data_IF_147775149177
#
_entry.id   IF_147775149177
#
_cell.length_a   1.000
_cell.length_b   1.000
_cell.length_c   1.000
_cell.angle_alpha   90.00
_cell.angle_beta   90.00
_cell.angle_gamma   90.00
#
_symmetry.space_group_name_H-M   'P 1'
#
loop_
_entity.id
_entity.type
_entity.pdbx_description
1 polymer ?
#
# COMPACT_ATOMS: atom_id res chain seq x y z
N UNK A 1 16.97 7.27 -13.25
CA UNK A 1 17.81 7.66 -12.31
C UNK A 1 17.14 8.15 -11.36
N UNK A 2 16.56 9.04 -11.08
CA UNK A 2 15.43 9.56 -10.03
C UNK A 2 14.92 8.82 -9.24
N UNK A 3 14.06 7.66 -10.05
CA UNK A 3 13.39 6.96 -9.04
C UNK A 3 14.21 5.80 -8.46
N UNK A 4 15.34 5.47 -8.95
CA UNK A 4 16.32 4.50 -8.31
C UNK A 4 16.97 4.91 -7.20
N UNK A 5 17.52 6.18 -7.21
CA UNK A 5 17.92 6.95 -6.22
C UNK A 5 17.11 6.85 -4.93
N UNK A 6 15.84 6.92 -5.15
CA UNK A 6 14.72 7.20 -3.92
C UNK A 6 14.23 6.24 -4.09
N UNK A 7 14.04 5.05 -4.53
CA UNK A 7 14.15 3.57 -3.99
C UNK A 7 15.19 3.24 -3.19
N UNK A 8 16.59 3.46 -3.00
CA UNK A 8 17.82 3.16 -2.48
C UNK A 8 17.79 4.09 -1.32
N UNK A 9 16.96 5.33 -1.18
CA UNK A 9 16.77 6.18 0.32
C UNK A 9 15.84 5.59 0.67
N UNK A 10 14.56 5.06 0.00
CA UNK A 10 13.26 4.35 0.86
C UNK A 10 14.22 2.85 1.61
N UNK A 11 14.78 2.11 0.60
CA UNK A 11 15.43 0.90 1.60
C UNK A 11 16.35 1.72 2.33
N UNK A 12 17.06 2.22 2.34
CA UNK A 12 18.23 2.73 3.65
C UNK A 12 17.18 2.90 4.66
N UNK A 13 15.88 3.64 4.59
CA UNK A 13 15.01 4.16 5.74
C UNK A 13 14.56 2.63 6.49
N UNK A 14 14.39 2.28 5.38
CA UNK A 14 13.61 0.52 5.55
C UNK A 14 14.59 -0.26 6.47
N UNK A 15 15.72 0.13 6.22
CA UNK A 15 16.51 -1.05 7.32
C UNK A 15 16.83 -0.81 8.25
N UNK A 16 16.67 0.66 9.14
CA UNK A 16 17.21 1.41 10.27
C UNK A 16 16.03 0.44 11.04
N UNK A 17 16.88 -0.07 12.32
CA UNK A 17 16.07 -0.44 13.82
C UNK A 17 16.62 -1.53 13.91
N UNK A 18 16.23 -2.51 14.31
CA UNK A 18 16.96 -4.00 15.40
C UNK A 18 16.42 -5.07 13.60
N UNK A 19 17.31 -5.74 13.42
CA UNK A 19 17.24 -6.96 13.34
C UNK A 19 16.11 -7.97 13.58
N UNK A 20 15.24 -8.10 13.10
CA UNK A 20 14.26 -9.34 13.88
C UNK A 20 14.71 -10.36 13.56
N UNK A 21 15.71 -10.97 12.92
CA UNK A 21 16.38 -12.25 12.66
C UNK A 21 17.69 -12.39 13.29
N UNK A 22 18.50 -11.38 13.86
CA UNK A 22 20.12 -11.37 14.42
C UNK A 22 19.51 -10.39 15.85
N UNK A 23 18.59 -9.68 15.72
CA UNK A 23 18.70 -9.33 17.31
C UNK A 23 19.75 -7.78 17.47
N UNK A 24 20.30 -7.32 16.25
CA UNK A 24 21.16 -6.82 16.06
C UNK A 24 21.14 -5.49 15.96
N UNK A 25 20.96 -3.85 16.74
CA UNK A 25 20.82 -2.99 16.10
C UNK A 25 21.29 -2.13 14.62
N UNK A 26 20.54 -2.04 14.05
CA UNK A 26 20.99 -1.14 12.28
C UNK A 26 20.99 -0.14 12.34
N UNK A 27 21.65 1.44 12.40
CA UNK A 27 21.58 2.79 12.03
C UNK A 27 21.04 3.52 13.30
N UNK A 28 20.88 2.56 14.23
CA UNK A 28 20.82 3.30 15.71
C UNK A 28 20.96 4.82 16.09
N UNK A 29 22.10 4.86 15.53
CA UNK A 29 23.53 5.79 15.67
C UNK A 29 22.94 6.48 17.41
N UNK A 30 23.34 5.15 18.59
CA UNK A 30 23.05 5.10 19.45
C UNK A 30 22.09 5.40 20.72
N UNK A 31 21.01 5.77 19.91
CA UNK A 31 19.50 6.53 19.84
C UNK A 31 18.72 5.30 20.22
N UNK A 32 18.03 5.13 21.61
CA UNK A 32 16.74 4.24 22.12
C UNK A 32 15.95 3.76 21.11
N UNK A 33 15.44 4.86 20.80
CA UNK A 33 14.20 5.25 19.90
C UNK A 33 14.27 4.86 18.69
N UNK A 34 15.60 5.05 17.90
CA UNK A 34 15.59 4.39 16.51
C UNK A 34 15.97 2.60 17.03
N UNK A 35 16.08 2.07 17.92
CA UNK A 35 16.26 0.45 17.63
C UNK A 35 14.73 0.03 16.98
N UNK A 36 13.91 0.55 17.26
CA UNK A 36 12.29 0.39 16.97
C UNK A 36 12.20 0.69 15.53
N UNK A 37 13.26 1.22 14.98
CA UNK A 37 13.05 1.95 13.29
C UNK A 37 12.05 2.79 13.00
N UNK A 38 11.83 3.19 12.02
CA UNK A 38 11.45 4.31 11.68
C UNK A 38 9.76 4.06 11.41
N UNK A 39 8.87 4.04 12.14
CA UNK A 39 7.14 3.16 11.91
C UNK A 39 6.73 3.75 10.69
N UNK A 40 6.20 3.00 9.99
CA UNK A 40 5.69 3.18 8.18
C UNK A 40 4.61 4.20 8.50
N UNK A 41 3.62 3.92 9.59
CA UNK A 41 2.14 4.77 9.89
C UNK A 41 2.55 6.38 9.99
N UNK A 42 3.46 6.36 10.76
CA UNK A 42 3.81 7.97 10.85
C UNK A 42 4.33 8.59 9.78
N UNK A 43 5.56 7.56 9.38
CA UNK A 43 6.07 8.09 7.91
C UNK A 43 5.65 8.45 6.67
N UNK A 44 4.61 7.25 6.13
CA UNK A 44 3.53 7.54 5.58
C UNK A 44 2.32 8.83 5.56
N UNK A 45 2.02 8.75 7.15
CA UNK A 45 1.11 10.16 7.40
C UNK A 45 1.89 11.31 6.99
N UNK A 46 3.34 11.49 7.54
CA UNK A 46 4.16 12.90 7.33
C UNK A 46 4.19 13.07 5.59
N UNK A 47 4.77 12.36 4.69
CA UNK A 47 5.29 12.40 3.74
C UNK A 47 4.34 12.70 2.75
N UNK A 48 2.90 12.09 2.86
CA UNK A 48 1.72 12.42 1.62
C UNK A 48 0.76 13.38 2.53
N UNK A 49 0.27 13.13 4.07
CA UNK A 49 -0.47 14.09 4.63
C UNK A 49 0.22 15.53 4.84
N UNK A 50 0.72 15.33 5.82
CA UNK A 50 1.43 16.64 6.35
C UNK A 50 2.56 17.29 5.23
N UNK A 51 2.99 16.83 4.76
CA UNK A 51 3.81 17.53 3.56
C UNK A 51 2.89 17.60 2.89
N UNK A 52 1.20 17.49 2.34
CA UNK A 52 0.35 18.37 1.53
C UNK A 52 -0.33 20.22 2.80
N UNK A 53 -0.18 19.61 3.87
CA UNK A 53 -0.41 20.71 4.87
C UNK A 53 0.41 22.08 4.57
N UNK A 54 1.25 21.59 4.85
CA UNK A 54 2.64 22.37 4.41
C UNK A 54 2.59 23.18 3.23
N UNK A 55 2.26 22.36 2.09
CA UNK A 55 1.74 22.74 0.69
C UNK A 55 0.44 24.28 1.05
N UNK A 56 -0.13 23.19 1.44
CA UNK A 56 -2.00 24.44 1.73
C UNK A 56 -1.36 25.33 2.45
N UNK A 57 -0.16 25.91 3.40
CA UNK A 57 -0.07 26.75 4.07
C UNK A 57 0.51 27.82 3.21
N UNK A 58 1.59 27.12 2.09
CA UNK A 58 2.30 27.93 1.33
C UNK A 58 1.29 28.69 -0.32
N UNK A 59 0.34 28.13 -0.04
CA UNK A 59 -0.48 28.49 -1.15
C UNK A 59 -2.13 29.01 -0.68
N UNK A 60 -2.08 28.83 0.63
CA UNK A 60 -2.76 30.25 1.34
C UNK A 60 -3.26 31.37 0.91
N UNK A 61 -2.09 32.04 0.69
CA UNK A 61 -2.38 33.52 -0.03
C UNK A 61 -2.46 33.84 -1.29
N UNK A 62 -2.32 32.83 -2.12
CA UNK A 62 -2.79 32.63 -3.77
C UNK A 62 -3.99 32.86 -3.73
N UNK A 63 -4.72 33.94 -3.97
CA UNK A 63 -6.50 34.13 -4.68
C UNK A 63 -6.39 33.08 -5.86
N UNK A 64 -6.48 31.86 -5.22
CA UNK A 64 -7.33 30.59 -6.20
C UNK A 64 -8.36 30.93 -5.37
N UNK A 65 -9.34 31.59 -6.27
CA UNK A 65 -10.60 31.27 -6.48
C UNK A 65 -11.08 30.12 -6.45
N UNK A 66 -10.73 28.74 -5.73
CA UNK A 66 -11.73 27.75 -5.84
C UNK A 66 -13.14 28.11 -5.88
N UNK A 67 -12.97 28.18 -7.21
CA UNK A 67 -14.78 28.24 -7.98
C UNK A 67 -15.23 26.88 -7.59
N UNK A 68 -16.18 26.81 -6.30
CA UNK A 68 -16.75 25.60 -5.15
C UNK A 68 -18.11 25.53 -6.37
N UNK A 69 -17.77 25.17 -7.67
CA UNK A 69 -18.59 24.51 -8.63
C UNK A 69 -19.64 23.74 -7.43
N UNK A 70 -20.77 24.02 -7.34
CA UNK A 70 -21.67 23.05 -5.97
C UNK A 70 -21.33 21.56 -6.46
N UNK A 71 -20.10 20.71 -5.74
CA UNK A 71 -20.25 19.53 -5.95
C UNK A 71 -21.56 19.12 -5.73
N UNK A 72 -22.15 18.88 -6.58
CA UNK A 72 -23.88 18.08 -6.64
C UNK A 72 -24.02 16.80 -6.21
N UNK A 73 -24.42 16.04 -5.86
CA UNK A 73 -24.28 14.71 -5.05
C UNK A 73 -24.95 13.96 -6.42
N UNK A 74 -25.40 14.49 -7.65
CA UNK A 74 -25.82 14.02 -9.06
C UNK A 74 -24.21 14.28 -9.60
N UNK A 75 -23.65 14.74 -9.35
CA UNK A 75 -22.58 14.95 -10.49
C UNK A 75 -21.16 13.80 -9.95
N UNK A 76 -21.27 13.85 -8.05
CA UNK A 76 -20.63 12.97 -7.68
C UNK A 76 -20.92 11.58 -8.48
N UNK A 77 -21.89 10.99 -8.74
CA UNK A 77 -22.33 9.44 -8.86
C UNK A 77 -21.26 8.99 -10.55
N UNK A 78 -21.18 8.03 -10.30
CA UNK A 78 -20.56 7.61 -11.30
C UNK A 78 -21.02 7.26 -12.47
N UNK A 79 -20.53 7.61 -13.73
CA UNK A 79 -21.69 7.84 -14.58
C UNK A 79 -20.94 5.98 -15.71
N UNK A 80 -22.13 5.78 -16.09
CA UNK A 80 -22.20 4.37 -17.67
C UNK A 80 -20.80 4.75 -17.74
N UNK A 81 -20.06 5.62 -18.45
CA UNK A 81 -18.74 5.77 -19.12
C UNK A 81 -17.96 5.70 -18.22
N UNK A 82 -17.81 6.21 -16.75
CA UNK A 82 -16.83 5.73 -16.13
C UNK A 82 -16.57 4.36 -16.02
N UNK A 83 -17.86 3.61 -15.11
CA UNK A 83 -18.37 2.50 -14.86
C UNK A 83 -17.70 1.41 -15.89
N UNK A 84 -17.28 1.68 -17.36
CA UNK A 84 -17.00 0.65 -17.98
C UNK A 84 -14.80 1.16 -17.83
N UNK A 85 -14.99 2.32 -17.51
CA UNK A 85 -13.41 2.69 -17.65
C UNK A 85 -13.18 2.21 -16.24
N UNK A 86 -13.64 1.77 -15.35
CA UNK A 86 -12.81 1.28 -13.43
C UNK A 86 -13.12 0.00 -13.65
N UNK A 87 -13.95 -1.00 -14.77
CA UNK A 87 -14.29 -2.34 -14.33
C UNK A 87 -13.16 -3.14 -14.85
N UNK A 88 -12.26 -2.99 -15.72
CA UNK A 88 -11.41 -3.63 -16.24
C UNK A 88 -9.73 -3.61 -15.28
N UNK A 89 -9.87 -2.05 -14.57
CA UNK A 89 -8.36 -1.78 -13.83
C UNK A 89 -9.03 -2.55 -12.40
N UNK A 90 -10.07 -2.50 -11.83
CA UNK A 90 -10.48 -3.27 -10.25
C UNK A 90 -10.25 -4.39 -10.30
N UNK A 91 -11.27 -5.03 -11.53
CA UNK A 91 -11.32 -6.73 -11.62
C UNK A 91 -9.41 -6.83 -11.89
N UNK A 92 -8.92 -6.72 -12.77
CA UNK A 92 -7.51 -7.06 -12.55
C UNK A 92 -7.32 -6.69 -11.05
N UNK A 93 -6.63 -5.35 -10.55
CA UNK A 93 -5.99 -5.62 -9.28
C UNK A 93 -6.76 -6.09 -8.33
N UNK A 94 -7.94 -6.23 -8.31
CA UNK A 94 -8.55 -7.16 -7.11
C UNK A 94 -8.06 -8.38 -7.57
N UNK A 95 -7.84 -9.30 -8.69
CA UNK A 95 -7.46 -10.45 -8.57
C UNK A 95 -5.72 -10.87 -8.27
N UNK A 96 -5.17 -9.24 -8.65
CA UNK A 96 -3.81 -9.46 -8.20
C UNK A 96 -4.02 -8.75 -6.63
N UNK A 97 -4.24 -8.45 -5.78
CA UNK A 97 -4.91 -8.35 -4.41
C UNK A 97 -4.80 -9.43 -3.41
N UNK A 98 -5.71 -10.09 -4.01
CA UNK A 98 -5.79 -11.13 -3.49
C UNK A 98 -5.08 -12.40 -3.61
N UNK A 99 -4.13 -12.54 -4.68
CA UNK A 99 -2.99 -13.01 -4.89
C UNK A 99 -1.94 -12.26 -3.92
N UNK A 100 -1.73 -11.17 -3.60
CA UNK A 100 -0.95 -10.51 -2.81
C UNK A 100 -0.93 -10.89 -0.95
N UNK A 101 -2.72 -10.67 -1.13
CA UNK A 101 -3.08 -11.14 0.51
C UNK A 101 -2.69 -12.26 0.82
N UNK A 102 -3.12 -13.18 0.08
CA UNK A 102 -2.68 -14.99 0.24
C UNK A 102 -1.03 -15.34 0.74
N UNK A 103 -0.18 -13.77 0.22
CA UNK A 103 1.20 -14.18 0.71
C UNK A 103 1.01 -14.03 1.72
N UNK A 104 2.34 -14.49 2.46
CA UNK A 104 2.36 -14.26 4.29
C UNK A 104 3.21 -12.83 4.53
N UNK A 105 2.46 -11.55 4.91
CA UNK A 105 3.55 -10.69 5.53
C UNK A 105 3.30 -9.51 4.14
N UNK A 106 2.68 -9.84 2.63
CA UNK A 106 2.69 -8.79 1.85
C UNK A 106 1.58 -7.92 2.51
N UNK A 107 0.72 -8.24 3.27
CA UNK A 107 -0.56 -7.15 3.82
C UNK A 107 -1.35 -6.00 2.88
N UNK A 108 -2.41 -5.33 2.90
CA UNK A 108 -2.86 -4.94 1.84
C UNK A 108 -2.69 -3.68 1.11
N UNK A 109 -1.50 -2.64 2.31
CA UNK A 109 -0.66 -1.51 1.83
C UNK A 109 -0.21 -2.12 0.56
N UNK A 110 0.68 -3.00 1.15
CA UNK A 110 1.38 -3.42 -0.46
C UNK A 110 0.88 -3.97 -1.51
N UNK A 111 -0.13 -4.28 -1.48
CA UNK A 111 -1.55 -4.31 -2.60
C UNK A 111 -2.04 -3.39 -3.38
N UNK A 112 -2.13 -2.36 -2.52
CA UNK A 112 -2.86 -0.99 -2.84
C UNK A 112 -1.71 -0.32 -3.60
N UNK A 113 -0.44 -0.11 -3.73
CA UNK A 113 0.44 -0.02 -3.86
C UNK A 113 1.48 -0.58 -5.23
N UNK A 114 0.64 -1.39 -5.16
CA UNK A 114 1.46 -2.74 -6.62
C UNK A 114 0.09 -2.54 -7.30
N UNK A 115 -1.12 -2.16 -7.15
CA UNK A 115 -2.59 -1.82 -8.13
C UNK A 115 -1.68 -0.83 -8.81
N UNK A 116 -1.53 0.49 -8.07
CA UNK A 116 -1.38 1.54 -8.18
C UNK A 116 0.03 1.63 -9.29
N UNK A 117 1.03 1.18 -9.03
CA UNK A 117 2.14 0.66 -10.11
C UNK A 117 2.14 0.06 -11.18
N UNK A 118 0.97 -1.03 -10.98
CA UNK A 118 0.68 -1.88 -12.49
C UNK A 118 -0.11 -0.69 -13.57
N UNK A 119 -0.97 -0.34 -12.49
CA UNK A 119 -1.68 0.59 -13.58
C UNK A 119 -1.15 1.98 -13.82
N UNK A 120 -0.13 1.99 -13.81
CA UNK A 120 1.46 2.77 -14.42
C UNK A 120 1.54 2.41 -16.01
N UNK A 121 1.03 1.58 -15.87
CA UNK A 121 2.25 0.51 -17.29
C UNK A 121 1.09 0.66 -18.34
N UNK A 122 -0.46 0.49 -17.95
CA UNK A 122 -1.98 1.02 -18.77
C UNK A 122 -2.21 2.43 -19.33
N UNK A 123 -2.93 2.35 -20.14
CA UNK A 123 -3.28 3.66 -20.79
C UNK A 123 -4.21 4.54 -19.70
N UNK A 124 -4.31 5.76 -18.81
CA UNK A 124 -5.49 5.96 -18.48
C UNK A 124 -5.68 7.12 -19.21
N UNK A 125 -6.90 8.01 -19.11
CA UNK A 125 -7.47 9.16 -20.38
C UNK A 125 -6.91 10.26 -19.44
N UNK A 126 -6.47 10.14 -17.68
CA UNK A 126 -5.71 11.10 -17.09
C UNK A 126 -4.86 11.03 -16.61
N UNK A 127 -3.61 11.50 -16.70
CA UNK A 127 -2.36 10.91 -16.02
C UNK A 127 -2.39 10.87 -14.76
N UNK A 128 -2.06 10.10 -14.79
CA UNK A 128 -2.02 9.53 -13.46
C UNK A 128 -0.85 10.31 -11.99
N UNK A 129 -1.84 10.56 -10.61
CA UNK A 129 -1.63 11.74 -9.66
C UNK A 129 -2.34 13.05 -9.90
N UNK A 130 -2.98 12.60 -10.77
CA UNK A 130 -4.02 14.27 -11.20
C UNK A 130 -5.41 14.22 -10.57
N UNK A 131 -6.01 12.77 -9.72
CA UNK A 131 -7.07 12.70 -9.68
C UNK A 131 -7.47 10.98 -10.59
N UNK A 132 -7.26 10.78 -11.46
CA UNK A 132 -7.33 10.06 -12.46
C UNK A 132 -8.10 8.46 -11.64
N UNK A 133 -9.10 8.69 -11.62
CA UNK A 133 -10.43 7.49 -10.98
C UNK A 133 -9.55 6.06 -11.44
N UNK A 134 -8.98 5.72 -12.14
CA UNK A 134 -8.52 3.87 -12.71
C UNK A 134 -7.49 4.04 -11.43
N UNK A 135 -6.68 4.90 -11.42
CA UNK A 135 -5.32 4.84 -10.26
C UNK A 135 -6.09 4.56 -8.80
N UNK A 136 -7.22 5.32 -8.58
CA UNK A 136 -8.13 5.41 -7.60
C UNK A 136 -8.59 4.13 -6.91
N UNK A 137 -9.39 3.49 -8.41
CA UNK A 137 -9.75 1.92 -8.46
C UNK A 137 -8.84 0.79 -8.54
N UNK A 138 -8.03 1.01 -9.01
CA UNK A 138 -7.19 0.16 -9.14
C UNK A 138 -6.53 -0.48 -7.51
N UNK A 139 -6.07 1.22 -7.07
CA UNK A 139 -5.68 0.67 -5.42
C UNK A 139 -6.37 0.18 -4.56
N UNK A 140 -7.90 0.69 -4.71
CA UNK A 140 -8.77 0.53 -3.68
C UNK A 140 -9.19 -0.86 -4.15
N UNK A 141 -9.44 -1.70 -4.89
CA UNK A 141 -9.91 -3.11 -5.80
C UNK A 141 -8.71 -3.42 -4.93
N UNK A 142 -6.96 -3.45 -5.12
CA UNK A 142 -6.10 -3.99 -4.84
C UNK A 142 -6.13 -4.45 -3.24
N UNK A 143 -5.85 -3.32 -2.50
CA UNK A 143 -6.51 -3.05 -1.46
C UNK A 143 -7.95 -4.27 -0.86
N UNK A 144 -8.52 -3.91 -1.21
CA UNK A 144 -10.03 -5.07 -0.68
C UNK A 144 -9.90 -6.20 -1.32
N UNK A 145 -9.29 -6.77 -2.40
CA UNK A 145 -8.46 -8.02 -2.96
C UNK A 145 -7.64 -8.58 -1.72
N UNK A 146 -6.80 -7.77 -1.47
CA UNK A 146 -5.70 -8.45 -0.36
C UNK A 146 -6.44 -8.42 1.03
N UNK A 147 -7.12 -7.78 1.65
CA UNK A 147 -7.90 -7.74 2.81
C UNK A 147 -8.71 -9.10 2.83
N UNK A 148 -9.26 -9.15 1.98
CA UNK A 148 -10.15 -10.84 1.55
C UNK A 148 -9.37 -12.06 1.59
N UNK A 149 -8.08 -11.93 0.75
CA UNK A 149 -7.39 -13.04 0.51
C UNK A 149 -6.01 -13.33 1.74
N UNK A 150 -6.04 -12.82 2.94
CA UNK A 150 -5.15 -12.68 3.84
C UNK A 150 -5.67 -13.59 4.54
N UNK A 151 -7.31 -14.31 4.48
CA UNK A 151 -8.18 -14.79 5.27
C UNK A 151 -7.99 -16.14 4.89
N UNK A 152 -7.65 -16.82 3.70
CA UNK A 152 -7.37 -17.50 3.47
C UNK A 152 -6.12 -18.45 3.77
N UNK A 153 -4.84 -17.79 3.88
CA UNK A 153 -3.77 -18.71 4.81
C UNK A 153 -4.30 -18.80 6.43
N UNK A 154 -4.88 -17.44 7.04
CA UNK A 154 -5.18 -17.31 8.41
C UNK A 154 -5.95 -18.27 8.84
N UNK A 155 -7.48 -18.69 7.99
CA UNK A 155 -8.45 -19.37 8.51
C UNK A 155 -8.10 -21.61 7.89
N UNK A 156 -7.21 -21.26 6.88
CA UNK A 156 -6.97 -22.67 5.88
C UNK A 156 -5.76 -23.28 7.18
N UNK A 157 -4.74 -22.37 7.31
CA UNK A 157 -3.84 -23.06 7.97
C UNK A 157 -2.59 -22.35 9.16
N UNK A 158 -3.93 -21.55 9.82
CA UNK A 158 -3.30 -20.70 10.97
C UNK A 158 -2.46 -19.90 10.67
N UNK A 159 -1.94 -19.16 9.65
CA UNK A 159 -1.07 -18.62 9.43
C UNK A 159 -1.07 -16.97 8.82
N UNK A 160 -1.13 -16.15 9.55
CA UNK A 160 -1.59 -14.46 9.66
C UNK A 160 -0.95 -14.45 8.51
N UNK A 161 -1.26 -13.56 7.50
CA UNK A 161 -1.13 -13.19 6.39
C UNK A 161 -0.43 -11.24 6.37
N UNK A 162 -1.10 -10.53 8.05
CA UNK A 162 -0.78 -9.24 8.85
C UNK A 162 -0.67 -9.27 10.01
N UNK A 163 -0.10 -8.36 10.37
CA UNK A 163 -0.49 -8.17 11.97
C UNK A 163 -1.78 -7.72 12.51
N UNK A 164 -2.86 -7.35 11.62
CA UNK A 164 -4.05 -7.37 11.83
C UNK A 164 -4.77 -9.00 11.69
N UNK A 165 -4.37 -10.19 10.91
CA UNK A 165 -4.60 -11.19 10.69
C UNK A 165 -4.25 -12.03 12.30
N UNK A 166 -2.88 -11.53 13.13
CA UNK A 166 -2.20 -12.26 14.20
C UNK A 166 -2.81 -11.83 15.16
N UNK A 167 -3.47 -10.37 15.13
CA UNK A 167 -4.70 -10.23 16.62
C UNK A 167 -5.90 -11.11 15.94
N UNK A 168 -5.98 -10.84 15.08
CA UNK A 168 -7.59 -11.50 14.47
C UNK A 168 -6.95 -13.49 14.91
N UNK A 169 -6.45 -13.59 14.48
CA UNK A 169 -6.09 -15.32 14.50
C UNK A 169 -5.79 -15.52 16.71
N UNK A 170 -5.30 -14.41 17.18
CA UNK A 170 -5.41 -14.74 18.45
C UNK A 170 -6.87 -14.29 19.40
N UNK A 171 -7.64 -13.89 18.50
CA UNK A 171 -9.42 -13.23 18.92
C UNK A 171 -10.01 -14.70 18.62
N UNK A 172 -9.58 -15.20 16.94
CA UNK A 172 -10.78 -16.69 16.82
C UNK A 172 -10.20 -17.95 17.92
N UNK A 173 -8.80 -17.84 18.41
CA UNK A 173 -8.24 -18.90 19.66
C UNK A 173 -8.73 -18.30 21.19
N UNK A 174 -8.77 -17.11 21.71
CA UNK A 174 -9.53 -16.46 22.45
C UNK A 174 -10.93 -17.21 22.05
N UNK A 175 -11.86 -17.60 21.48
CA UNK A 175 -13.09 -17.78 21.54
C UNK A 175 -13.25 -19.68 21.60
N UNK A 176 -11.89 -20.04 21.31
CA UNK A 176 -11.90 -21.67 21.47
C UNK A 176 -12.44 -22.24 20.14
N UNK A 177 -11.92 -21.44 18.83
CA UNK A 177 -11.24 -21.65 17.57
C UNK A 177 -9.78 -22.01 16.91
N UNK A 178 -9.50 -22.81 16.51
CA UNK A 178 -8.34 -23.09 15.93
C UNK A 178 -8.20 -23.40 14.83
N UNK A 179 -8.03 -22.23 14.05
CA UNK A 179 -7.70 -21.97 12.83
C UNK A 179 -6.77 -23.06 12.32
N UNK A 180 -6.73 -23.51 11.09
CA UNK A 180 -5.97 -24.75 10.27
C UNK A 180 -7.33 -25.68 9.39
N UNK A 181 -6.83 -26.71 8.74
CA UNK A 181 -8.07 -27.76 8.37
C UNK A 181 -9.14 -27.79 9.02
N UNK A 182 -8.79 -28.56 9.60
CA UNK A 182 -9.55 -28.78 11.43
C UNK A 182 -10.49 -27.60 11.45
N UNK A 183 -10.58 -26.63 11.15
CA UNK A 183 -11.46 -25.27 11.41
C UNK A 183 -12.86 -25.69 10.37
N UNK A 184 -12.75 -26.36 9.02
CA UNK A 184 -13.66 -26.37 8.21
C UNK A 184 -14.48 -27.41 8.81
N UNK A 185 -13.99 -28.65 9.01
CA UNK A 185 -14.44 -29.84 9.67
C UNK A 185 -14.97 -29.81 11.60
N UNK A 186 -14.60 -29.35 12.08
CA UNK A 186 -14.52 -28.77 13.73
C UNK A 186 -15.44 -28.31 13.76
N UNK A 187 -16.02 -27.19 13.19
CA UNK A 187 -16.97 -26.00 13.26
C UNK A 187 -17.46 -25.24 11.87
N UNK A 188 -18.26 -26.09 10.89
CA UNK A 188 -17.92 -25.64 9.84
C UNK A 188 -19.23 -25.21 9.77
N UNK A 189 -19.81 -24.45 10.48
CA UNK A 189 -21.34 -23.16 10.82
C UNK A 189 -20.51 -21.77 10.93
N UNK A 190 -19.47 -21.91 11.82
CA UNK A 190 -18.61 -21.04 11.90
C UNK A 190 -17.89 -20.91 10.64
N UNK A 191 -17.16 -21.83 10.18
CA UNK A 191 -16.38 -21.88 8.80
C UNK A 191 -16.88 -20.77 7.88
N UNK A 192 -17.91 -21.52 7.57
CA UNK A 192 -18.62 -20.90 6.56
C UNK A 192 -19.90 -19.97 6.49
N UNK A 193 -20.55 -19.70 8.06
CA UNK A 193 -20.91 -18.24 8.12
C UNK A 193 -19.96 -16.80 8.09
N UNK A 194 -18.61 -17.23 8.89
CA UNK A 194 -17.94 -16.58 8.68
C UNK A 194 -17.38 -16.06 6.91
N UNK A 195 -17.28 -16.92 6.05
CA UNK A 195 -16.96 -16.37 4.17
C UNK A 195 -18.44 -15.50 4.10
N UNK A 196 -19.53 -16.00 4.63
CA UNK A 196 -21.11 -15.62 4.24
C UNK A 196 -20.65 -14.41 4.48
N UNK A 197 -20.81 -13.94 5.86
CA UNK A 197 -20.76 -13.07 6.44
C UNK A 197 -19.76 -11.87 5.67
N UNK A 198 -19.12 -12.27 5.19
CA UNK A 198 -17.85 -11.42 4.76
C UNK A 198 -18.28 -11.00 3.29
N UNK A 199 -19.34 -11.87 2.37
CA UNK A 199 -19.96 -11.26 1.32
C UNK A 199 -21.11 -10.57 1.60
N UNK A 200 -21.79 -10.22 2.75
CA UNK A 200 -22.71 -9.61 3.34
C UNK A 200 -22.12 -8.02 3.53
N UNK A 201 -20.82 -8.63 4.42
CA UNK A 201 -20.43 -7.10 4.82
C UNK A 201 -19.53 -6.51 3.85
N UNK A 202 -19.39 -6.88 2.35
CA UNK A 202 -19.15 -6.14 1.54
C UNK A 202 -20.72 -5.04 1.02
N UNK A 203 -22.10 -6.20 0.77
CA UNK A 203 -23.04 -5.22 0.70
C UNK A 203 -23.26 -3.93 1.86
N UNK A 204 -23.01 -4.52 3.05
CA UNK A 204 -23.01 -3.20 3.47
C UNK A 204 -22.46 -2.65 3.97
N UNK A 205 -21.46 -2.51 3.52
CA UNK A 205 -20.19 -1.42 3.93
C UNK A 205 -20.51 -0.74 2.31
N UNK A 206 -20.95 -1.47 1.34
CA UNK A 206 -21.27 -0.24 -0.09
C UNK A 206 -21.98 0.18 0.39
N UNK A 207 -23.64 0.13 1.12
CA UNK A 207 -24.58 1.08 1.33
C UNK A 207 -24.53 2.20 2.43
N UNK A 208 -23.24 1.97 3.79
CA UNK A 208 -22.70 2.62 4.50
C UNK A 208 -22.20 3.70 3.70
N UNK A 209 -20.99 3.25 3.01
CA UNK A 209 -20.07 3.83 1.98
C UNK A 209 -21.27 5.06 1.39
N UNK A 210 -22.12 4.76 0.37
CA UNK A 210 -23.34 5.44 -0.31
C UNK A 210 -23.44 6.66 0.68
N UNK A 211 -23.98 6.38 2.02
CA UNK A 211 -24.42 6.95 3.03
C UNK A 211 -23.32 8.21 3.48
N UNK A 212 -22.69 7.72 3.34
CA UNK A 212 -21.18 8.54 3.92
C UNK A 212 -20.83 9.70 2.43
N UNK A 213 -21.02 8.90 1.14
CA UNK A 213 -20.73 10.05 0.21
C UNK A 213 -20.40 11.69 0.53
N UNK A 214 -22.25 12.14 0.28
CA UNK A 214 -22.84 13.26 0.90
C UNK A 214 -22.16 14.14 2.04
N UNK A 215 -21.55 13.26 3.16
CA UNK A 215 -20.73 13.87 4.25
C UNK A 215 -19.66 14.39 3.72
N UNK A 216 -18.79 13.20 3.07
CA UNK A 216 -17.42 13.74 2.21
C UNK A 216 -17.40 14.46 1.87
N UNK A 217 -18.47 15.03 0.76
CA UNK A 217 -18.03 15.90 0.09
C UNK A 217 -18.89 17.17 0.53
N UNK A 218 -19.23 17.73 1.67
CA UNK A 218 -19.16 18.89 2.51
C UNK A 218 -18.02 18.68 3.45
N UNK A 219 -17.05 18.21 3.57
CA UNK A 219 -15.66 18.72 4.39
C UNK A 219 -14.84 18.98 3.46
N UNK A 220 -15.20 18.37 1.88
CA UNK A 220 -14.19 19.27 1.31
C UNK A 220 -14.47 20.92 0.67
N UNK A 221 -15.84 21.02 1.23
CA UNK A 221 -16.36 22.25 0.79
C UNK A 221 -15.73 23.40 2.37
N UNK A 222 -14.85 22.66 3.38
CA UNK A 222 -14.30 23.30 4.35
C UNK A 222 -13.22 24.37 4.31
N UNK A 223 -13.35 25.59 4.42
CA UNK A 223 -12.35 26.76 4.04
C UNK A 223 -10.85 26.09 4.50
N UNK A 224 -10.08 26.33 3.69
CA UNK A 224 -8.33 26.24 3.81
C UNK A 224 -8.07 26.58 5.12
N UNK A 225 -8.27 27.63 5.76
CA UNK A 225 -8.06 28.15 7.03
C UNK A 225 -8.35 27.31 8.42
N UNK A 226 -9.39 26.66 7.95
CA UNK A 226 -9.50 25.48 8.65
C UNK A 226 -9.31 23.90 8.36
N UNK A 227 -9.50 23.72 7.88
CA UNK A 227 -8.40 22.42 7.35
C UNK A 227 -7.57 22.19 7.52
N UNK A 228 -6.38 23.41 7.67
CA UNK A 228 -4.92 22.90 7.81
C UNK A 228 -4.87 22.43 9.61
N UNK A 229 -5.70 23.32 10.72
CA UNK A 229 -5.31 23.01 11.96
C UNK A 229 -6.01 21.68 12.04
N UNK A 230 -7.25 21.38 11.61
CA UNK A 230 -7.76 20.05 11.87
C UNK A 230 -7.26 18.62 10.95
N UNK A 231 -6.19 18.86 9.81
CA UNK A 231 -5.60 17.88 9.38
C UNK A 231 -4.10 17.40 10.17
N UNK A 232 -3.66 19.05 10.54
CA UNK A 232 -2.37 18.60 11.25
C UNK A 232 -2.76 18.09 12.65
N UNK A 233 -4.13 18.12 13.79
CA UNK A 233 -4.17 17.37 15.01
C UNK A 233 -4.71 16.18 14.14
N UNK A 234 -5.25 15.80 13.64
CA UNK A 234 -5.60 14.16 12.94
C UNK A 234 -4.33 13.99 12.68
N UNK A 235 -3.40 14.17 11.51
CA UNK A 235 -2.09 13.69 11.40
C UNK A 235 -1.09 13.47 12.98
N UNK A 236 -1.09 14.52 13.78
CA UNK A 236 -0.15 14.27 15.26
C UNK A 236 -0.85 13.07 15.99
N UNK A 237 -2.29 13.07 16.41
CA UNK A 237 -3.29 11.94 17.10
C UNK A 237 -2.65 10.46 16.23
N UNK A 238 -3.04 10.21 14.96
CA UNK A 238 -3.18 9.52 14.14
C UNK A 238 -1.54 8.75 14.42
N UNK A 239 -0.72 10.18 14.21
CA UNK A 239 1.13 9.14 14.10
C UNK A 239 0.76 8.84 15.96
N UNK A 240 0.61 9.64 17.05
CA UNK A 240 0.75 9.46 18.44
C UNK A 240 0.00 7.42 18.44
N UNK A 241 -1.22 7.78 17.95
CA UNK A 241 -1.77 6.68 18.13
C UNK A 241 -1.48 5.01 17.99
N UNK A 242 -0.74 5.34 16.39
CA UNK A 242 -0.17 4.07 15.78
C UNK A 242 1.23 3.72 16.58
N UNK A 243 1.86 4.60 17.08
CA UNK A 243 2.98 4.01 18.04
C UNK A 243 3.30 4.32 19.65
N UNK A 244 1.91 4.64 19.94
CA UNK A 244 1.70 5.17 21.13
C UNK A 244 3.15 5.64 21.67
N UNK A 245 3.54 7.00 21.06
CA UNK A 245 4.59 7.38 21.29
C UNK A 245 4.96 8.57 20.46
N UNK A 246 5.79 9.61 21.40
CA UNK A 246 5.81 11.19 20.96
C UNK A 246 6.73 10.64 19.53
N UNK A 247 8.04 9.30 19.47
CA UNK A 247 8.65 9.57 18.48
C UNK A 247 8.00 9.14 17.12
N UNK A 248 6.90 8.58 16.93
CA UNK A 248 6.18 8.17 15.94
C UNK A 248 5.77 9.75 15.04
N UNK A 249 5.42 10.81 16.33
CA UNK A 249 4.75 12.10 16.45
C UNK A 249 6.05 13.01 15.24
N UNK A 250 7.50 12.57 16.20
CA UNK A 250 8.39 13.34 15.17
C UNK A 250 9.13 12.95 14.22
N UNK A 251 9.09 11.34 13.89
CA UNK A 251 9.50 10.92 12.99
C UNK A 251 7.87 11.47 11.55
N UNK A 252 6.80 11.77 11.98
CA UNK A 252 6.09 12.33 10.98
C UNK A 252 5.88 13.81 10.39
N UNK A 253 6.41 14.75 11.73
CA UNK A 253 6.63 15.62 11.31
C UNK A 253 8.30 15.96 10.18
N UNK A 254 9.23 15.42 10.37
CA UNK A 254 10.68 14.93 9.72
C UNK A 254 10.31 14.38 8.34
N UNK A 255 9.48 13.37 8.37
CA UNK A 255 8.51 12.68 7.03
C UNK A 255 7.86 13.93 6.19
N UNK A 256 7.13 14.64 6.76
CA UNK A 256 6.28 15.66 6.14
C UNK A 256 7.18 17.09 5.41
N UNK A 257 8.45 17.41 6.45
CA UNK A 257 9.05 18.64 5.70
C UNK A 257 9.95 17.55 4.60
N UNK A 258 10.46 16.49 5.03
CA UNK A 258 11.16 15.11 3.67
C UNK A 258 10.05 15.10 2.32
N UNK A 259 9.02 15.22 2.59
CA UNK A 259 8.01 14.76 1.29
C UNK A 259 7.69 16.11 0.91
N UNK A 260 7.73 17.14 1.51
CA UNK A 260 7.47 18.33 1.07
C UNK A 260 8.50 18.60 0.09
N UNK A 261 9.93 18.54 0.58
CA UNK A 261 11.09 19.03 -0.37
C UNK A 261 10.97 18.35 -1.57
N UNK A 262 10.98 17.08 -1.41
CA UNK A 262 10.46 16.09 -2.26
C UNK A 262 9.59 16.57 -3.53
N UNK A 263 8.68 17.15 -3.12
CA UNK A 263 7.08 17.23 -4.02
C UNK A 263 7.94 18.72 -4.64
N UNK A 264 8.80 19.60 -3.77
CA UNK A 264 8.77 20.71 -4.31
C UNK A 264 9.89 21.05 -5.60
N UNK A 265 10.95 19.73 -5.19
CA UNK A 265 12.21 19.09 -5.96
C UNK A 265 11.70 18.56 -7.61
N UNK A 266 10.44 18.38 -7.51
CA UNK A 266 9.59 17.65 -8.70
C UNK A 266 9.77 16.40 -8.55
N UNK A 267 10.47 15.45 -7.46
CA UNK A 267 10.48 14.23 -7.32
C UNK A 267 9.20 13.44 -7.11
N UNK A 268 8.91 12.41 -7.73
CA UNK A 268 7.68 11.55 -7.48
C UNK A 268 7.91 10.73 -5.85
N UNK A 269 7.05 11.19 -4.51
CA UNK A 269 7.26 10.53 -3.89
C UNK A 269 7.15 8.84 -3.50
N UNK A 270 6.24 8.54 -4.51
CA UNK A 270 5.54 6.76 -4.34
C UNK A 270 6.66 6.05 -4.56
N UNK A 271 7.94 6.49 -5.10
CA UNK A 271 9.42 4.95 -5.15
C UNK A 271 9.84 5.11 -3.76
N UNK A 272 9.75 6.13 -2.98
CA UNK A 272 10.22 6.18 -1.52
C UNK A 272 9.40 5.14 -0.98
N UNK A 273 8.11 5.55 -0.97
CA UNK A 273 7.17 5.05 0.10
C UNK A 273 6.81 3.52 -0.03
N UNK A 274 6.81 3.09 -1.32
CA UNK A 274 6.95 1.71 -2.11
C UNK A 274 8.08 1.17 -1.60
N UNK A 275 9.42 1.21 -1.71
CA UNK A 275 10.85 1.19 -1.37
C UNK A 275 10.87 0.66 0.32
N UNK A 276 9.72 1.45 0.69
CA UNK A 276 9.95 1.67 2.53
C UNK A 276 9.17 0.51 3.23
N UNK A 277 8.61 0.20 2.25
CA UNK A 277 7.29 -0.93 2.80
C UNK A 277 8.04 -2.33 2.35
N UNK A 278 8.21 -2.75 1.01
CA UNK A 278 8.76 -3.90 0.32
C UNK A 278 10.05 -4.13 0.75
N UNK A 279 10.70 -3.41 1.22
CA UNK A 279 12.43 -3.57 1.34
C UNK A 279 12.38 -4.66 2.71
N UNK A 280 11.89 -4.30 3.79
CA UNK A 280 11.60 -5.20 4.90
C UNK A 280 11.22 -6.76 4.62
N UNK A 281 10.28 -6.69 4.05
CA UNK A 281 9.24 -8.01 3.78
C UNK A 281 10.14 -8.64 2.97
N UNK A 282 11.21 -8.04 1.84
CA UNK A 282 11.59 -8.90 0.92
C UNK A 282 12.86 -9.42 1.56
N UNK A 283 13.71 -8.69 2.49
CA UNK A 283 14.66 -8.13 3.67
C UNK A 283 14.83 -9.84 4.17
N UNK A 284 13.20 -9.76 4.84
CA UNK A 284 12.93 -11.05 5.79
C UNK A 284 12.57 -12.31 4.78
N UNK A 285 11.73 -12.10 3.82
CA UNK A 285 11.60 -13.69 3.43
C UNK A 285 12.95 -13.88 2.76
N UNK A 286 13.43 -13.46 2.07
CA UNK A 286 15.01 -13.76 1.64
C UNK A 286 16.38 -14.28 2.73
N UNK A 287 15.75 -13.30 4.09
CA UNK A 287 16.53 -14.54 5.28
C UNK A 287 16.02 -15.48 5.19
N UNK A 288 14.94 -15.96 5.33
CA UNK A 288 14.00 -16.77 5.64
C UNK A 288 14.78 -18.38 4.69
N UNK A 289 14.54 -17.49 3.53
CA UNK A 289 14.87 -18.69 2.53
C UNK A 289 16.46 -19.42 2.79
N UNK A 290 17.29 -18.60 2.87
CA UNK A 290 18.60 -18.42 3.17
C UNK A 290 19.33 -19.37 4.60
N UNK A 291 18.06 -19.15 5.42
CA UNK A 291 18.01 -19.83 6.34
C UNK A 291 17.68 -21.59 6.43
N UNK A 292 16.74 -21.85 5.73
CA UNK A 292 16.37 -23.08 5.66
C UNK A 292 17.21 -23.36 4.08
N UNK A 293 18.00 -23.10 3.41
CA UNK A 293 18.96 -23.40 2.54
C UNK A 293 20.14 -23.25 2.77
N UNK A 294 20.51 -23.06 4.10
CA UNK A 294 21.65 -22.90 4.78
C UNK A 294 22.60 -22.44 4.30
N UNK A 295 22.10 -21.04 3.78
CA UNK A 295 22.83 -20.63 2.45
C UNK A 295 23.21 -20.83 0.95
N UNK A 296 22.36 -21.70 0.85
CA UNK A 296 22.30 -22.09 -0.88
C UNK A 296 21.55 -21.11 -1.65
N UNK A 297 22.29 -20.72 -2.92
CA UNK A 297 21.84 -20.00 -3.92
C UNK A 297 20.70 -21.56 -4.82
N UNK A 298 21.13 -22.33 -4.49
CA UNK A 298 20.03 -23.46 -5.11
C UNK A 298 18.73 -23.70 -4.60
N UNK A 299 17.89 -23.04 -3.59
CA UNK A 299 16.80 -23.47 -3.27
C UNK A 299 16.01 -22.33 -4.04
N UNK A 300 16.61 -21.63 -4.85
CA UNK A 300 15.45 -20.52 -5.78
C UNK A 300 15.44 -21.40 -6.91
N UNK A 301 15.96 -22.68 -7.39
CA UNK A 301 16.11 -22.89 -8.79
C UNK A 301 15.37 -24.76 -8.78
N UNK A 302 15.39 -25.17 -7.42
CA UNK A 302 15.29 -26.57 -7.38
C UNK A 302 13.37 -26.60 -7.38
N UNK A 303 12.84 -25.28 -6.77
CA UNK A 303 11.47 -25.23 -6.83
C UNK A 303 11.12 -24.57 -8.33
N UNK A 304 9.90 -25.23 -8.99
CA UNK A 304 9.73 -25.05 -10.63
C UNK A 304 8.94 -23.56 -9.99
N UNK A 305 8.18 -23.36 -9.19
CA UNK A 305 7.06 -22.04 -8.79
C UNK A 305 8.56 -20.97 -8.51
N UNK A 306 9.19 -21.29 -7.64
CA UNK A 306 10.11 -20.51 -7.76
C UNK A 306 10.93 -19.79 -8.87
N UNK A 307 11.21 -20.93 -9.74
CA UNK A 307 12.23 -20.48 -10.63
C UNK A 307 11.25 -19.55 -12.11
N UNK A 308 10.07 -20.17 -12.13
CA UNK A 308 9.30 -19.27 -13.20
C UNK A 308 8.72 -17.88 -12.86
N UNK A 309 9.19 -17.55 -11.09
CA UNK A 309 9.18 -16.00 -10.40
C UNK A 309 10.43 -15.40 -10.96
N UNK A 310 11.58 -15.89 -10.65
CA UNK A 310 12.58 -15.78 -10.83
C UNK A 310 12.63 -15.05 -13.04
N UNK A 311 12.42 -16.16 -13.82
CA UNK A 311 12.50 -15.70 -14.87
C UNK A 311 11.93 -14.58 -15.16
N UNK A 312 10.40 -14.75 -14.64
CA UNK A 312 9.27 -13.36 -14.64
C UNK A 312 10.27 -12.03 -14.63
N UNK A 313 10.96 -11.98 -12.99
CA UNK A 313 11.67 -10.88 -12.80
C UNK A 313 13.01 -10.64 -13.41
N UNK A 314 13.30 -11.66 -14.12
CA UNK A 314 15.24 -11.50 -15.12
C UNK A 314 14.09 -10.55 -16.20
N UNK A 315 13.44 -11.32 -16.83
CA UNK A 315 12.35 -10.64 -18.13
C UNK A 315 11.55 -9.36 -17.64
N UNK A 316 11.20 -8.97 -16.62
CA UNK A 316 10.80 -7.71 -16.23
C UNK A 316 12.09 -6.44 -15.86
N UNK A 317 13.07 -6.91 -15.87
CA UNK A 317 14.48 -6.34 -15.35
C UNK A 317 15.09 -5.66 -16.69
N UNK A 318 14.92 -7.13 -17.69
CA UNK A 318 15.79 -7.18 -18.91
C UNK A 318 14.69 -6.37 -19.89
N UNK A 319 14.25 -6.69 -19.80
CA UNK A 319 12.71 -5.87 -20.71
C UNK A 319 12.63 -4.25 -21.02
N UNK A 320 12.71 -3.12 -19.94
CA UNK A 320 13.03 -1.99 -20.54
C UNK A 320 14.62 -1.68 -20.32
N UNK A 321 16.06 -2.40 -20.59
CA UNK A 321 16.91 -2.22 -20.88
C UNK A 321 16.97 -2.79 -22.00
N UNK A 322 16.09 -3.54 -22.87
CA UNK A 322 16.64 -4.47 -24.32
C UNK A 322 15.28 -4.03 -24.86
N UNK A 323 14.29 -3.08 -24.61
CA UNK A 323 13.22 -2.61 -25.40
C UNK A 323 13.62 -1.12 -26.02
N UNK A 324 14.72 -0.67 -25.55
CA UNK A 324 15.40 0.21 -27.04
C UNK A 324 16.26 -0.72 -28.01
N UNK A 325 16.92 -1.56 -27.26
CA UNK A 325 17.69 -2.13 -28.64
C UNK A 325 16.56 -3.12 -29.29
N UNK A 326 15.88 -3.65 -29.21
CA UNK A 326 14.96 -4.75 -29.98
C UNK A 326 14.45 -3.15 -30.96
N UNK A 327 13.56 -2.11 -30.56
CA UNK A 327 12.99 -0.96 -31.53
C UNK A 327 14.16 -0.79 -32.44
N UNK A 328 15.58 -0.88 -32.12
CA UNK A 328 16.52 -0.44 -32.92
C UNK A 328 16.93 -1.34 -33.78
N UNK A 329 16.64 -2.65 -33.67
CA UNK A 329 16.61 -3.89 -33.97
C UNK A 329 14.87 -3.95 -34.88
N UNK A 330 14.33 -3.50 -35.28
CA UNK A 330 13.21 -3.40 -36.14
C UNK A 330 11.83 -4.70 -35.10
N UNK A 331 12.43 -4.94 -34.26
CA UNK A 331 11.71 -6.43 -34.09
C UNK A 331 10.36 -5.83 -33.22
N UNK A 332 10.23 -4.67 -32.85
CA UNK A 332 9.15 -3.57 -31.93
C UNK A 332 8.95 -2.29 -32.61
N UNK A 333 7.51 -2.28 -32.63
CA UNK A 333 7.34 -0.73 -32.97
C UNK A 333 7.12 0.11 -31.97
N UNK A 334 7.40 1.06 -32.24
CA UNK A 334 7.33 2.74 -31.39
C UNK A 334 6.61 3.01 -30.80
N UNK A 335 5.63 2.27 -29.69
CA UNK A 335 4.67 2.82 -29.07
C UNK A 335 4.79 4.35 -28.98
N UNK A 336 3.64 5.16 -29.88
CA UNK A 336 3.67 6.92 -29.73
C UNK A 336 3.08 6.83 -28.57
N UNK A 337 4.20 7.50 -27.74
CA UNK A 337 3.36 8.10 -26.16
C UNK A 337 2.18 8.84 -26.38
#
# INVERSE_FOLDING_TARGET
>A
TKGLLLTMFGILLASMGMDTLSGSPRYDFGSIYLLGGIPFTPFVIGVVGFAQVIKLMEERNKKTQVSIEKLTIKGSMITLHDFKRLFFPAVRSGFMGTFVGVLPGAGATTAAFMGYAAQKSFKNEEPLGTGAIEGIAACEAANNGAAAGAFAPLLALGIPGSGTGAVLLGGLMMWGLNPGPLLFTNSPDFAWGLIASLFLANIVTLMIAWGVIPFLIKILSVPTKLMIPIITVVCVVGSYSTSNSMYGVLIMFLSGVLGYVLTKCEYQTAPVLLAFVLAPLLESNMRKAFIISQGSLDIFFQKPISLVFIIILIAIMVFPVVRPLLIRLGLMKRKAS
#
